data_IF_099267044599
#
_entry.id   IF_099267044599
#
_cell.length_a   1.000
_cell.length_b   1.000
_cell.length_c   1.000
_cell.angle_alpha   90.00
_cell.angle_beta   90.00
_cell.angle_gamma   90.00
#
_symmetry.space_group_name_H-M   'P 1'
#
loop_
_entity.id
_entity.type
_entity.pdbx_description
1 polymer ?
#
# COMPACT_ATOMS: atom_id res chain seq x y z
N UNK A 1 10.69 13.40 8.56
CA UNK A 1 11.99 12.41 8.44
C UNK A 1 12.27 11.46 6.99
N UNK A 2 11.36 11.09 5.98
CA UNK A 2 11.92 10.34 4.89
C UNK A 2 12.44 10.94 4.17
N UNK A 3 11.69 12.57 3.74
CA UNK A 3 12.42 13.65 2.81
C UNK A 3 14.67 13.80 3.34
N UNK A 4 14.44 13.94 4.45
CA UNK A 4 16.42 13.90 4.82
C UNK A 4 16.94 12.97 4.21
N UNK A 5 16.12 11.18 4.51
CA UNK A 5 16.97 9.85 4.27
C UNK A 5 16.65 9.95 2.89
N UNK A 6 15.63 10.21 2.20
CA UNK A 6 15.88 10.36 0.10
C UNK A 6 17.11 10.99 -0.25
N UNK A 7 16.92 12.43 0.03
CA UNK A 7 18.02 13.43 -0.27
C UNK A 7 19.72 13.01 -0.23
N UNK A 8 19.98 11.85 1.35
CA UNK A 8 21.36 11.12 1.38
C UNK A 8 21.15 10.24 0.68
N UNK A 9 19.98 9.39 0.40
CA UNK A 9 20.16 8.48 -0.89
C UNK A 9 20.68 8.92 -2.07
N UNK A 10 19.94 10.14 -2.43
CA UNK A 10 19.91 10.76 -3.91
C UNK A 10 21.63 11.50 -4.12
N UNK A 11 22.00 11.49 -3.25
CA UNK A 11 23.05 12.57 -2.88
C UNK A 11 24.50 11.24 -3.17
N UNK A 12 24.15 9.98 -3.20
CA UNK A 12 24.84 8.74 -3.43
C UNK A 12 24.85 7.87 -4.20
N UNK A 13 23.91 8.03 -4.82
CA UNK A 13 23.42 7.36 -6.70
C UNK A 13 24.81 7.10 -7.20
N UNK A 14 24.99 8.42 -7.42
CA UNK A 14 26.33 8.68 -8.56
C UNK A 14 27.35 9.30 -7.73
N UNK A 15 28.02 8.17 -7.97
CA UNK A 15 29.38 8.08 -7.55
C UNK A 15 30.68 7.92 -8.48
N UNK A 16 31.85 8.32 -8.09
CA UNK A 16 32.93 9.20 -8.98
C UNK A 16 33.77 7.39 -9.46
N UNK A 17 33.66 6.62 -9.22
CA UNK A 17 34.45 5.07 -9.51
C UNK A 17 33.36 4.67 -10.98
N UNK A 18 32.24 4.87 -10.83
CA UNK A 18 31.27 4.85 -12.25
C UNK A 18 31.05 6.03 -13.06
N UNK A 19 31.63 6.51 -13.08
CA UNK A 19 32.24 7.21 -13.88
C UNK A 19 32.71 6.88 -15.05
N UNK A 20 32.49 7.32 -16.80
CA UNK A 20 31.52 8.15 -17.46
C UNK A 20 30.48 7.71 -17.06
N UNK A 21 29.90 6.79 -17.70
CA UNK A 21 28.70 6.02 -18.16
C UNK A 21 27.69 5.87 -17.05
N UNK A 22 27.89 6.03 -15.53
CA UNK A 22 27.37 5.62 -14.48
C UNK A 22 26.32 4.47 -14.67
N UNK A 23 26.71 3.04 -14.70
CA UNK A 23 25.93 2.16 -14.97
C UNK A 23 25.25 1.52 -13.92
N UNK A 24 25.95 1.70 -12.64
CA UNK A 24 25.48 0.84 -11.17
C UNK A 24 24.33 2.13 -10.92
N UNK A 25 24.81 4.03 -10.99
CA UNK A 25 23.92 4.63 -10.84
C UNK A 25 22.76 4.64 -11.20
N UNK A 26 22.61 4.38 -12.69
CA UNK A 26 21.43 4.51 -13.25
C UNK A 26 20.20 3.19 -13.02
N UNK A 27 21.41 1.76 -13.31
CA UNK A 27 20.44 0.30 -12.63
C UNK A 27 19.80 0.64 -11.36
N UNK A 28 20.34 1.25 -10.46
CA UNK A 28 19.40 1.75 -8.94
C UNK A 28 18.72 2.53 -9.42
N UNK A 29 18.72 3.56 -10.27
CA UNK A 29 17.44 4.53 -10.31
C UNK A 29 16.51 4.04 -10.54
N UNK A 30 16.29 2.60 -11.94
CA UNK A 30 15.36 2.14 -12.53
C UNK A 30 14.58 0.80 -11.78
N UNK A 31 15.79 0.57 -10.95
CA UNK A 31 15.23 -0.53 -9.47
C UNK A 31 14.41 0.24 -8.86
N UNK A 32 14.67 1.17 -8.04
CA UNK A 32 14.00 2.39 -7.44
C UNK A 32 12.33 2.74 -8.18
N UNK A 33 12.59 3.02 -9.65
CA UNK A 33 11.24 3.77 -10.64
C UNK A 33 9.86 2.06 -10.10
N UNK A 34 11.16 0.78 -10.55
CA UNK A 34 10.29 -0.48 -10.57
C UNK A 34 9.68 -0.40 -9.01
N UNK A 35 10.44 -0.71 -8.40
CA UNK A 35 9.79 -0.87 -6.86
C UNK A 35 8.61 -0.03 -6.51
N UNK A 36 8.39 0.95 -6.90
CA UNK A 36 7.81 2.03 -6.42
C UNK A 36 6.31 1.45 -7.55
N UNK A 37 6.28 1.11 -8.47
CA UNK A 37 5.28 0.30 -9.02
C UNK A 37 4.95 -0.67 -8.36
N UNK A 38 6.00 -1.53 -8.07
CA UNK A 38 5.44 -2.92 -6.83
C UNK A 38 4.95 -2.50 -5.98
N UNK A 39 4.82 -1.76 -5.13
CA UNK A 39 4.35 -1.21 -3.99
C UNK A 39 2.90 -0.66 -4.07
N UNK A 40 2.98 0.01 -5.23
CA UNK A 40 1.28 0.55 -5.73
C UNK A 40 0.65 -0.91 -6.18
N UNK A 41 1.07 -1.20 -6.79
CA UNK A 41 0.16 -2.96 -7.01
C UNK A 41 -0.20 -3.91 -5.76
N UNK A 42 1.17 -3.91 -4.95
CA UNK A 42 0.86 -4.93 -4.00
C UNK A 42 -0.11 -4.28 -2.62
N UNK A 43 -0.40 -2.44 -2.68
CA UNK A 43 -1.21 -1.77 -2.08
C UNK A 43 -2.71 -1.93 -2.61
N UNK A 44 -2.44 -1.72 -3.70
CA UNK A 44 -4.24 -2.18 -4.34
C UNK A 44 -4.62 -3.53 -4.16
N UNK A 45 -3.62 -4.65 -4.15
CA UNK A 45 -3.99 -6.25 -3.70
C UNK A 45 -4.15 -6.75 -2.78
N UNK A 46 -3.51 -5.61 -1.47
CA UNK A 46 -3.97 -5.62 -0.03
C UNK A 46 -5.16 -5.25 -0.16
N UNK A 47 -5.58 -4.08 -0.41
CA UNK A 47 -7.07 -3.34 -0.37
C UNK A 47 -7.97 -4.27 -0.91
N UNK A 48 -7.81 -4.96 -2.29
CA UNK A 48 -8.76 -5.90 -3.10
C UNK A 48 -9.05 -7.34 -1.87
N UNK A 49 -7.94 -7.52 -1.38
CA UNK A 49 -7.93 -8.96 -0.68
C UNK A 49 -8.44 -8.40 0.93
N UNK A 50 -8.12 -7.60 1.94
CA UNK A 50 -8.72 -7.30 2.81
C UNK A 50 -10.40 -6.76 2.35
N UNK A 51 -10.85 -6.63 1.35
CA UNK A 51 -12.81 -5.99 1.21
C UNK A 51 -13.19 -7.44 0.99
N UNK A 52 -12.22 -8.34 0.08
CA UNK A 52 -12.85 -9.75 -0.20
C UNK A 52 -13.51 -10.52 0.99
N UNK A 53 -12.13 -10.23 2.23
CA UNK A 53 -11.98 -10.86 3.73
C UNK A 53 -13.33 -10.80 4.53
N UNK A 54 -13.74 -9.47 4.43
CA UNK A 54 -14.71 -8.78 4.82
C UNK A 54 -15.97 -8.93 3.99
N UNK A 55 -16.23 -8.87 2.96
CA UNK A 55 -17.58 -9.32 2.38
C UNK A 55 -18.21 -10.54 2.36
N UNK A 56 -16.60 -11.72 2.87
CA UNK A 56 -17.08 -13.22 3.25
C UNK A 56 -17.48 -12.59 4.28
N UNK A 57 -17.08 -12.20 5.31
CA UNK A 57 -17.79 -11.94 7.05
C UNK A 57 -19.00 -11.26 6.92
N UNK A 58 -19.22 -10.15 5.67
CA UNK A 58 -20.85 -9.37 5.93
C UNK A 58 -21.99 -10.16 5.12
N UNK A 59 -21.29 -11.30 4.11
CA UNK A 59 -22.34 -12.03 3.28
C UNK A 59 -23.03 -13.02 3.98
N UNK A 60 -22.01 -13.41 5.18
CA UNK A 60 -22.48 -14.69 6.12
C UNK A 60 -23.37 -14.15 7.11
N UNK A 61 -23.47 -13.23 7.32
CA UNK A 61 -24.25 -12.31 8.95
C UNK A 61 -26.09 -11.74 7.65
N UNK A 62 -26.97 -12.79 8.02
CA UNK A 62 -28.42 -12.38 8.01
C UNK A 62 -28.27 -11.15 8.11
N UNK A 63 -29.67 -10.54 7.28
CA UNK A 63 -30.40 -9.14 7.20
C UNK A 63 -30.51 -8.48 8.55
N UNK A 64 -31.31 -9.18 9.25
CA UNK A 64 -31.20 -9.24 10.89
C UNK A 64 -29.77 -8.62 11.48
N UNK A 65 -29.34 -9.63 11.33
CA UNK A 65 -27.60 -9.69 12.09
C UNK A 65 -26.77 -8.09 11.20
N UNK A 66 -27.16 -7.75 9.98
CA UNK A 66 -26.08 -6.92 9.22
C UNK A 66 -26.97 -5.26 9.95
N UNK A 67 -28.35 -5.28 10.11
CA UNK A 67 -28.81 -3.93 10.73
C UNK A 67 -28.53 -4.06 12.31
N UNK A 68 -28.68 -4.76 12.95
CA UNK A 68 -28.15 -5.32 14.28
C UNK A 68 -26.96 -4.53 14.43
N UNK A 69 -25.79 -5.30 13.51
CA UNK A 69 -24.40 -4.57 13.51
C UNK A 69 -24.35 -3.10 13.27
N UNK A 70 -25.48 -2.56 11.79
CA UNK A 70 -25.47 -0.92 12.36
C UNK A 70 -25.71 -0.65 12.71
N UNK A 71 -26.59 -1.14 14.20
CA UNK A 71 -27.33 -0.18 14.81
C UNK A 71 -26.24 0.13 15.93
N UNK A 72 -25.90 -0.70 16.18
CA UNK A 72 -25.30 -1.59 17.44
C UNK A 72 -23.70 -0.93 17.65
N UNK A 73 -23.15 -1.41 16.37
CA UNK A 73 -21.09 -1.43 16.06
C UNK A 73 -20.67 0.08 16.54
N UNK A 74 -19.65 -0.03 17.57
CA UNK A 74 -18.83 1.39 18.13
C UNK A 74 -17.64 1.18 17.32
N UNK A 75 -17.44 0.71 16.44
CA UNK A 75 -15.89 0.81 15.40
C UNK A 75 -15.94 1.85 14.63
N UNK A 76 -14.57 2.16 14.91
CA UNK A 76 -14.55 3.86 13.75
C UNK A 76 -14.36 3.26 12.27
N UNK A 77 -14.60 3.70 11.71
CA UNK A 77 -14.27 4.04 9.96
C UNK A 77 -13.75 2.62 9.28
N UNK A 78 -12.74 2.61 9.09
CA UNK A 78 -12.23 1.33 8.26
C UNK A 78 -12.14 0.41 9.54
N UNK A 79 -12.17 -0.03 10.80
CA UNK A 79 -12.77 -1.57 11.53
C UNK A 79 -14.17 -1.62 11.13
N UNK A 80 -15.13 -0.91 10.88
CA UNK A 80 -16.20 -1.60 10.28
C UNK A 80 -16.38 -3.15 9.51
N UNK A 81 -17.55 -3.42 9.52
CA UNK A 81 -17.38 -4.55 8.73
C UNK A 81 -18.12 -4.09 7.57
N UNK A 82 -18.53 -3.45 7.32
CA UNK A 82 -19.16 -2.75 5.87
C UNK A 82 -18.25 -1.64 5.41
N UNK A 83 -17.12 -1.36 5.33
CA UNK A 83 -16.21 -0.25 5.17
C UNK A 83 -15.37 -1.25 3.91
N UNK A 84 -15.46 -0.33 2.84
CA UNK A 84 -14.63 -1.37 1.69
C UNK A 84 -13.44 0.14 1.72
N UNK A 85 -12.25 -0.02 1.20
CA UNK A 85 -11.04 0.25 0.71
C UNK A 85 -11.03 0.51 -0.75
N UNK A 86 -10.88 1.87 -1.21
CA UNK A 86 -11.15 2.40 -2.22
C UNK A 86 -9.80 1.47 -2.77
N UNK A 87 -9.80 1.00 -4.27
CA UNK A 87 -8.61 0.54 -4.64
C UNK A 87 -8.37 0.66 -6.45
#
# INVERSE_FOLDING_TARGET
MFAQVGGIVHANIYRADDRPHYRRGNKQLTAICASNNVIYLLAKGCYIWRNKQRDREWNALSREEQVHYLETTTDPGRKRKDFRFAH
#
